data_IF_807420428886
#
_entry.id   IF_807420428886
#
_cell.length_a   1.000
_cell.length_b   1.000
_cell.length_c   1.000
_cell.angle_alpha   90.00
_cell.angle_beta   90.00
_cell.angle_gamma   90.00
#
_symmetry.space_group_name_H-M   'P 1'
#
loop_
_entity.id
_entity.type
_entity.pdbx_description
1 polymer ?
#
# COMPACT_ATOMS: atom_id res chain seq x y z
N UNK A 1 16.02 -2.09 -19.40
CA UNK A 1 15.44 -0.84 -17.91
C UNK A 1 15.72 -1.35 -16.79
N UNK A 2 16.72 -1.14 -16.26
CA UNK A 2 16.85 -2.45 -15.03
C UNK A 2 15.95 -1.96 -13.81
N UNK A 3 16.03 -3.07 -12.94
CA UNK A 3 15.52 -3.34 -11.57
C UNK A 3 16.29 -2.02 -10.50
N UNK A 4 17.88 -1.42 -10.66
CA UNK A 4 18.55 -0.85 -10.65
C UNK A 4 17.67 0.93 -10.49
N UNK A 5 16.83 1.36 -11.35
CA UNK A 5 16.49 2.73 -11.52
C UNK A 5 15.42 2.79 -10.30
N UNK A 6 14.72 1.68 -10.07
CA UNK A 6 13.31 1.94 -8.75
C UNK A 6 13.75 1.69 -7.43
N UNK A 7 15.18 0.85 -7.69
CA UNK A 7 15.47 0.99 -6.38
C UNK A 7 16.47 2.46 -5.72
N UNK A 8 17.07 3.28 -7.19
CA UNK A 8 17.78 4.89 -6.48
C UNK A 8 16.54 5.19 -6.11
N UNK A 9 15.32 5.53 -7.12
CA UNK A 9 14.39 6.72 -6.89
C UNK A 9 13.51 5.94 -5.22
N UNK A 10 13.34 4.80 -5.01
CA UNK A 10 12.93 4.09 -3.29
C UNK A 10 14.10 4.99 -2.34
N UNK A 11 15.58 4.86 -2.63
CA UNK A 11 16.15 5.18 -1.50
C UNK A 11 15.96 6.99 -1.59
N UNK A 12 15.47 7.53 -2.82
CA UNK A 12 15.16 8.90 -2.67
C UNK A 12 13.86 9.43 -1.85
N UNK A 13 12.93 8.71 -2.23
CA UNK A 13 11.31 8.87 -1.43
C UNK A 13 11.68 8.55 0.11
N UNK A 14 12.55 7.70 0.11
CA UNK A 14 12.95 7.13 2.34
C UNK A 14 13.68 8.28 2.91
N UNK A 15 14.66 8.91 2.21
CA UNK A 15 15.11 10.02 2.67
C UNK A 15 14.37 11.40 2.87
N UNK A 16 13.22 11.21 2.21
CA UNK A 16 12.56 11.93 2.35
C UNK A 16 11.33 12.35 3.43
N UNK A 17 11.59 11.07 4.25
CA UNK A 17 10.40 10.49 5.51
C UNK A 17 9.36 10.33 5.64
N UNK A 18 8.46 10.12 4.64
CA UNK A 18 6.97 10.06 4.55
C UNK A 18 6.84 9.01 5.10
N UNK A 19 6.50 9.19 6.62
CA UNK A 19 5.60 7.81 7.26
C UNK A 19 4.07 7.55 7.10
N UNK A 20 3.57 8.80 6.78
CA UNK A 20 1.94 8.66 6.48
C UNK A 20 1.63 9.61 5.21
N UNK A 21 0.35 8.73 4.64
CA UNK A 21 0.18 9.49 3.72
C UNK A 21 -1.29 9.62 3.63
N UNK A 22 -1.99 10.59 4.18
CA UNK A 22 -3.82 11.09 4.60
C UNK A 22 -4.24 11.84 3.83
N UNK A 23 -3.53 12.96 3.37
CA UNK A 23 -3.79 13.67 1.99
C UNK A 23 -2.97 14.06 0.80
N UNK A 24 -3.31 15.07 0.32
CA UNK A 24 -2.37 15.24 -0.98
C UNK A 24 -2.39 17.16 -0.89
N UNK A 25 -2.65 17.74 -0.22
CA UNK A 25 -2.87 19.02 0.22
C UNK A 25 -1.38 19.61 1.14
N UNK A 26 -1.13 18.96 1.64
CA UNK A 26 0.00 18.68 2.73
C UNK A 26 1.01 18.41 2.00
N UNK A 27 1.07 17.90 1.06
CA UNK A 27 2.53 17.26 0.17
C UNK A 27 3.22 18.15 -0.44
N UNK A 28 4.49 18.32 -0.57
CA UNK A 28 4.85 18.59 -1.57
C UNK A 28 5.12 18.35 -2.84
N UNK A 29 4.56 19.22 -3.98
CA UNK A 29 4.47 19.01 -5.30
C UNK A 29 5.42 17.97 -5.90
N UNK A 30 6.80 18.22 -5.25
CA UNK A 30 8.11 17.80 -5.54
C UNK A 30 7.67 16.02 -5.17
N UNK A 31 7.52 16.01 -4.05
CA UNK A 31 7.22 14.74 -3.41
C UNK A 31 6.46 13.67 -4.47
N UNK A 32 4.88 14.62 -4.70
CA UNK A 32 3.82 13.62 -5.40
C UNK A 32 4.83 13.58 -6.77
N UNK A 33 5.45 14.47 -7.40
CA UNK A 33 6.04 14.44 -8.93
C UNK A 33 7.02 12.80 -8.72
N UNK A 34 7.42 12.50 -7.52
CA UNK A 34 9.00 11.41 -7.28
C UNK A 34 7.83 10.34 -6.92
N UNK A 35 6.43 10.25 -6.54
CA UNK A 35 5.75 8.92 -6.15
C UNK A 35 5.28 8.47 -7.61
N UNK A 36 4.54 9.60 -8.25
CA UNK A 36 4.27 9.21 -9.85
C UNK A 36 5.27 8.73 -10.68
N UNK A 37 6.19 9.50 -10.62
CA UNK A 37 7.80 8.53 -10.95
C UNK A 37 8.12 7.33 -11.21
N UNK A 38 7.98 6.84 -9.61
CA UNK A 38 8.65 5.81 -8.93
C UNK A 38 7.34 4.40 -9.74
N UNK A 39 5.73 5.25 -9.31
CA UNK A 39 4.74 4.16 -9.61
C UNK A 39 4.72 3.97 -11.42
N UNK A 40 5.17 4.75 -12.14
CA UNK A 40 5.48 4.26 -13.72
C UNK A 40 6.83 3.75 -14.12
N UNK A 41 7.83 3.73 -12.97
CA UNK A 41 9.07 2.23 -13.34
C UNK A 41 8.67 1.31 -12.97
N UNK A 42 6.99 0.73 -11.98
CA UNK A 42 6.39 -0.38 -11.98
C UNK A 42 5.09 -0.30 -12.74
N UNK A 43 4.71 0.59 -13.62
CA UNK A 43 4.18 0.44 -15.04
C UNK A 43 4.89 -0.55 -15.96
N UNK A 44 3.73 -1.57 -16.16
CA UNK A 44 4.20 -2.24 -17.07
C UNK A 44 3.79 -2.04 -18.26
N UNK A 45 4.76 -2.09 -19.58
CA UNK A 45 4.67 -1.47 -21.05
C UNK A 45 4.11 -2.79 -21.39
N UNK A 46 2.98 -2.82 -21.81
CA UNK A 46 2.30 -4.17 -22.36
C UNK A 46 3.09 -4.81 -23.39
N UNK A 47 2.46 -6.53 -22.96
CA UNK A 47 3.34 -7.25 -23.30
C UNK A 47 4.37 -8.06 -22.39
N UNK A 48 4.69 -7.41 -21.02
CA UNK A 48 6.11 -7.70 -20.26
C UNK A 48 5.56 -8.34 -19.21
N UNK A 49 6.05 -9.62 -18.95
CA UNK A 49 5.54 -10.35 -17.58
C UNK A 49 5.70 -9.24 -16.47
N UNK A 50 4.55 -9.16 -15.50
CA UNK A 50 4.70 -8.03 -13.98
C UNK A 50 6.21 -8.97 -13.52
N UNK A 51 7.29 -8.17 -13.43
CA UNK A 51 8.12 -8.49 -13.00
C UNK A 51 7.53 -8.67 -10.63
N UNK A 52 7.94 -9.74 -10.44
CA UNK A 52 8.12 -9.71 -8.73
C UNK A 52 9.21 -8.87 -8.15
N UNK A 53 9.05 -8.10 -7.58
CA UNK A 53 10.54 -7.75 -6.82
C UNK A 53 10.43 -8.09 -5.30
N UNK A 54 11.43 -8.46 -5.28
CA UNK A 54 11.43 -8.59 -4.07
C UNK A 54 11.74 -7.57 -2.45
N UNK A 55 11.30 -6.20 -3.05
CA UNK A 55 11.68 -4.91 -2.38
C UNK A 55 10.77 -5.00 -0.92
N UNK A 56 9.97 -5.79 -0.32
CA UNK A 56 9.39 -5.70 0.68
C UNK A 56 9.61 -7.46 1.15
N UNK A 57 10.27 -8.33 1.02
CA UNK A 57 9.81 -9.47 1.44
C UNK A 57 10.53 -9.43 2.89
N UNK A 58 9.74 -10.10 3.86
CA UNK A 58 9.35 -10.13 5.13
C UNK A 58 9.07 -9.28 5.79
N UNK A 59 8.34 -8.53 4.84
CA UNK A 59 7.17 -7.15 5.50
C UNK A 59 6.18 -7.70 5.28
N UNK A 60 5.18 -7.29 6.54
CA UNK A 60 3.36 -7.86 6.23
C UNK A 60 2.93 -6.21 5.91
N UNK A 61 2.11 -5.87 5.34
CA UNK A 61 1.17 -4.87 4.91
C UNK A 61 -0.18 -5.50 5.53
N UNK A 62 -0.49 -4.60 5.84
CA UNK A 62 -1.87 -4.94 6.79
C UNK A 62 -2.83 -4.16 6.46
N UNK A 63 -4.05 -4.62 5.69
CA UNK A 63 -5.06 -3.96 4.73
C UNK A 63 -6.46 -3.93 6.24
N UNK A 64 -6.69 -2.45 6.66
CA UNK A 64 -8.07 -2.41 7.62
C UNK A 64 -8.74 -1.32 6.79
N UNK A 65 -9.77 -2.53 6.77
CA UNK A 65 -11.37 -1.74 5.88
C UNK A 65 -12.42 -2.00 6.91
N UNK A 66 -12.99 -0.51 7.46
CA UNK A 66 -14.24 -0.82 8.19
C UNK A 66 -15.56 -0.97 7.44
N UNK A 67 -15.46 -0.49 5.77
CA UNK A 67 -16.46 -0.55 5.04
C UNK A 67 -16.01 -1.43 3.72
N UNK A 68 -17.03 -2.39 2.85
CA UNK A 68 -16.59 -3.13 1.66
C UNK A 68 -16.21 -2.16 0.98
N UNK A 69 -14.92 -2.10 0.64
CA UNK A 69 -14.32 -1.72 -0.72
C UNK A 69 -13.37 -2.49 -1.65
N UNK A 70 -14.14 -3.37 -2.62
CA UNK A 70 -13.53 -4.23 -3.73
C UNK A 70 -12.38 -3.58 -4.33
N UNK A 71 -12.55 -3.24 -5.16
CA UNK A 71 -11.64 -2.23 -6.03
C UNK A 71 -9.96 -1.89 -5.40
N UNK A 72 -10.33 -1.29 -4.29
CA UNK A 72 -9.21 -0.48 -3.36
C UNK A 72 -8.45 -2.24 -2.54
N UNK A 73 -9.38 -2.83 -2.35
CA UNK A 73 -8.42 -4.10 -1.44
C UNK A 73 -7.90 -4.54 -2.30
N UNK A 74 -8.51 -5.12 -3.58
CA UNK A 74 -8.24 -5.99 -5.06
C UNK A 74 -6.61 -4.77 -5.03
N UNK A 75 -6.40 -4.11 -5.67
CA UNK A 75 -5.27 -3.34 -5.82
C UNK A 75 -4.30 -3.11 -4.50
N UNK A 76 -4.52 -2.85 -3.78
CA UNK A 76 -3.44 -3.04 -2.59
C UNK A 76 -3.06 -4.17 -2.42
N UNK A 77 -3.60 -5.35 -2.07
CA UNK A 77 -2.82 -6.76 -1.89
C UNK A 77 -2.25 -7.07 -3.85
N UNK A 78 -2.99 -6.94 -4.39
CA UNK A 78 -2.01 -7.05 -5.94
C UNK A 78 -0.71 -6.48 -5.89
N UNK A 79 -0.60 -5.09 -5.54
CA UNK A 79 0.14 -4.49 -5.29
C UNK A 79 1.54 -4.83 -4.49
N UNK A 80 1.37 -5.81 -3.25
CA UNK A 80 1.93 -5.94 -2.22
C UNK A 80 2.63 -7.23 -2.14
N UNK A 81 1.80 -8.17 -3.14
CA UNK A 81 2.12 -9.24 -3.28
C UNK A 81 3.45 -9.28 -4.27
N UNK A 82 3.13 -7.80 -5.48
CA UNK A 82 3.96 -7.79 -6.37
C UNK A 82 5.21 -7.24 -6.05
N UNK A 83 5.12 -6.96 -4.81
CA UNK A 83 6.42 -6.70 -4.29
C UNK A 83 7.05 -7.80 -2.95
N UNK A 84 6.09 -8.56 -3.09
CA UNK A 84 6.77 -9.66 -2.31
C UNK A 84 6.07 -9.09 -0.91
N UNK A 85 5.70 -8.66 -0.45
CA UNK A 85 4.87 -8.60 0.70
C UNK A 85 4.18 -9.79 1.29
N UNK A 86 4.21 -9.94 2.81
CA UNK A 86 2.92 -10.96 3.33
C UNK A 86 1.55 -9.65 3.31
N UNK A 87 0.57 -10.27 3.12
CA UNK A 87 -0.46 -9.41 3.08
C UNK A 87 -1.82 -9.62 4.41
N UNK A 88 -2.15 -9.33 4.86
CA UNK A 88 -2.96 -9.18 6.50
C UNK A 88 -4.65 -8.70 5.82
N UNK A 89 -5.35 -9.02 5.36
CA UNK A 89 -6.48 -8.05 5.53
C UNK A 89 -7.41 -8.98 6.67
N UNK A 90 -7.86 -7.69 7.59
CA UNK A 90 -8.71 -7.17 8.52
C UNK A 90 -10.11 -6.83 8.18
N UNK A 91 -11.23 -7.68 8.53
CA UNK A 91 -12.10 -7.41 8.10
C UNK A 91 -12.99 -6.57 9.45
N UNK A 92 -13.40 -5.60 9.74
CA UNK A 92 -14.01 -5.63 10.66
C UNK A 92 -15.41 -5.94 11.47
N UNK A 93 -16.07 -6.08 10.32
CA UNK A 93 -17.22 -6.72 10.72
C UNK A 93 -17.39 -8.17 11.40
N UNK A 94 -16.14 -8.82 11.52
CA UNK A 94 -15.93 -10.47 12.51
C UNK A 94 -15.12 -9.85 13.08
N UNK A 95 -14.88 -8.96 13.57
CA UNK A 95 -13.48 -8.37 14.57
C UNK A 95 -14.43 -8.17 16.34
N UNK A 96 -13.80 -8.87 17.34
CA UNK A 96 -14.55 -8.87 18.70
C UNK A 96 -14.99 -7.83 19.15
N UNK A 97 -15.05 -6.50 18.29
CA UNK A 97 -15.97 -5.35 19.15
C UNK A 97 -17.62 -5.52 18.81
N UNK A 98 -18.06 -6.92 18.90
CA UNK A 98 -19.19 -7.21 19.21
C UNK A 98 -19.41 -7.65 20.75
N UNK A 99 -19.14 -6.81 21.75
CA UNK A 99 -19.31 -6.99 23.00
C UNK A 99 -19.91 -5.52 23.88
N UNK A 100 -20.23 -5.03 23.09
CA UNK A 100 -20.83 -3.83 24.13
C UNK A 100 -22.78 -3.90 23.80
N UNK A 101 -22.92 -4.82 25.43
CA UNK A 101 -24.31 -4.90 25.50
C UNK A 101 -24.50 -4.17 25.22
N UNK A 102 -26.33 -3.59 24.12
CA UNK A 102 -26.70 -3.08 23.86
C UNK A 102 -27.69 -1.64 25.49
N UNK A 103 -28.29 -2.61 26.42
CA UNK A 103 -29.15 -2.34 27.31
C UNK A 103 -28.12 -2.65 28.25
N UNK A 104 -27.76 -1.42 29.57
CA UNK A 104 -27.89 -0.99 30.72
C UNK A 104 -29.45 -0.36 30.82
N UNK A 105 -30.33 -1.18 31.72
CA UNK A 105 -31.37 -0.47 32.11
C UNK A 105 -31.31 -0.03 33.49
N UNK A 106 -31.51 1.54 33.66
CA UNK A 106 -31.67 1.38 35.18
C UNK A 106 -30.61 1.66 36.14
#
# INVERSE_FOLDING_TARGET
>A
MTVESGKNKLNKLSQKNLRHFIDIDSLPKELLKDILDLAESFAVVSGQPVKKVPLLRGKTIVNLFFESSTRTRTTFEIAAKRLSADVLNLQVEHSATKKANPYLIL
#
